data_IF_124725103623
#
_entry.id   IF_124725103623
#
_cell.length_a   1.000
_cell.length_b   1.000
_cell.length_c   1.000
_cell.angle_alpha   90.00
_cell.angle_beta   90.00
_cell.angle_gamma   90.00
#
_symmetry.space_group_name_H-M   'P 1'
#
loop_
_entity.id
_entity.type
_entity.pdbx_description
1 polymer ?
#
# COMPACT_ATOMS: atom_id res chain seq x y z
N UNK A 1 -5.50 18.61 8.50
CA UNK A 1 -5.98 17.71 8.74
C UNK A 1 -7.77 17.22 8.83
N UNK A 2 -8.32 16.65 7.96
CA UNK A 2 -9.61 16.58 7.66
C UNK A 2 -9.83 15.30 8.77
N UNK A 3 -11.09 15.56 9.45
CA UNK A 3 -11.38 14.63 10.35
C UNK A 3 -11.31 13.04 9.15
N UNK A 4 -10.74 12.13 9.95
CA UNK A 4 -10.68 10.86 9.07
C UNK A 4 -12.30 10.22 9.22
N UNK A 5 -12.90 9.68 7.96
CA UNK A 5 -14.26 9.33 7.95
C UNK A 5 -14.32 8.41 8.93
N UNK A 6 -15.80 8.22 9.41
CA UNK A 6 -15.78 7.57 10.67
C UNK A 6 -15.89 5.81 9.61
N UNK A 7 -15.77 4.82 11.03
CA UNK A 7 -15.21 3.42 10.44
C UNK A 7 -16.26 2.86 9.84
N UNK A 8 -17.15 3.37 9.81
CA UNK A 8 -18.89 2.54 8.97
C UNK A 8 -18.63 3.22 7.46
N UNK A 9 -18.28 4.82 7.18
CA UNK A 9 -17.86 4.57 5.71
C UNK A 9 -17.06 4.43 5.30
N UNK A 10 -15.82 4.01 5.84
CA UNK A 10 -14.65 2.97 5.43
C UNK A 10 -14.66 1.74 4.56
N UNK A 11 -15.68 0.98 5.93
CA UNK A 11 -16.25 0.03 5.54
C UNK A 11 -17.72 -0.41 4.59
N UNK A 12 -18.24 0.45 4.19
CA UNK A 12 -19.08 0.47 3.45
C UNK A 12 -18.70 0.99 2.00
N UNK A 13 -17.36 1.65 1.80
CA UNK A 13 -16.35 2.09 0.59
C UNK A 13 -15.77 0.53 0.29
N UNK A 14 -14.88 0.15 1.31
CA UNK A 14 -14.53 -1.14 1.17
C UNK A 14 -15.48 -2.61 0.66
N UNK A 15 -16.53 -2.60 1.07
CA UNK A 15 -17.58 -3.42 0.42
C UNK A 15 -18.18 -3.16 -0.68
N UNK A 16 -18.32 -1.93 -1.00
CA UNK A 16 -18.82 -1.38 -2.78
C UNK A 16 -17.64 -1.73 -3.43
N UNK A 17 -16.69 -1.28 -3.01
CA UNK A 17 -15.33 -2.47 -3.97
C UNK A 17 -15.64 -3.48 -3.73
N UNK A 18 -16.20 -4.54 -3.25
CA UNK A 18 -16.53 -5.91 -3.13
C UNK A 18 -15.39 -6.91 -2.41
N UNK A 19 -14.76 -5.97 -1.33
CA UNK A 19 -14.25 -6.46 0.02
C UNK A 19 -15.43 -6.74 1.13
N UNK A 20 -14.75 -7.90 1.44
CA UNK A 20 -15.54 -8.49 2.95
C UNK A 20 -14.42 -9.33 3.87
N UNK A 21 -14.86 -9.03 5.04
CA UNK A 21 -13.72 -10.07 6.01
C UNK A 21 -13.50 -10.89 5.80
N UNK A 22 -12.29 -11.40 5.91
CA UNK A 22 -11.74 -12.85 5.72
C UNK A 22 -11.40 -13.15 4.56
N UNK A 23 -11.66 -12.24 3.22
CA UNK A 23 -10.87 -12.88 1.97
C UNK A 23 -9.30 -13.46 1.90
N UNK A 24 -8.56 -12.76 3.02
CA UNK A 24 -7.21 -13.47 3.36
C UNK A 24 -6.57 -14.91 3.49
N UNK A 25 -7.94 -15.42 4.11
CA UNK A 25 -8.08 -17.15 4.06
C UNK A 25 -8.85 -17.48 3.06
N UNK A 26 -8.69 -17.06 2.12
CA UNK A 26 -9.27 -17.49 0.83
C UNK A 26 -7.67 -18.14 0.08
N UNK A 27 -7.73 -19.56 -0.01
CA UNK A 27 -6.52 -19.76 -1.02
C UNK A 27 -5.83 -19.43 -2.00
N UNK A 28 -7.16 -19.22 -2.75
CA UNK A 28 -6.90 -18.53 -4.29
C UNK A 28 -6.39 -17.07 -4.24
N UNK A 29 -7.05 -16.49 -2.96
CA UNK A 29 -6.28 -14.74 -2.98
C UNK A 29 -4.68 -15.23 -2.31
N UNK A 30 -4.64 -16.08 -1.38
CA UNK A 30 -2.93 -16.37 -0.80
C UNK A 30 -2.42 -16.95 -2.20
N UNK A 31 -2.78 -17.62 -2.86
CA UNK A 31 -2.32 -18.51 -3.68
C UNK A 31 -1.80 -16.82 -5.04
N UNK A 32 -2.31 -16.26 -5.39
CA UNK A 32 -2.59 -15.34 -6.24
C UNK A 32 -1.67 -13.36 -5.32
N UNK A 33 -1.64 -13.72 -4.45
CA UNK A 33 -0.70 -12.87 -3.59
C UNK A 33 0.48 -13.16 -3.60
N UNK A 34 1.33 -14.34 -3.06
CA UNK A 34 2.44 -15.12 -3.48
C UNK A 34 3.35 -14.70 -4.73
N UNK A 35 2.31 -15.30 -5.54
CA UNK A 35 2.59 -14.77 -6.96
C UNK A 35 2.96 -13.60 -7.37
N UNK A 36 1.90 -12.54 -6.80
CA UNK A 36 2.17 -11.01 -7.22
C UNK A 36 3.33 -10.43 -6.36
N UNK A 37 3.44 -11.06 -5.37
CA UNK A 37 4.79 -10.46 -4.21
C UNK A 37 6.00 -11.03 -4.68
N UNK A 38 5.83 -12.42 -5.09
CA UNK A 38 7.51 -12.61 -5.88
C UNK A 38 7.58 -11.81 -6.90
N UNK A 39 6.76 -11.75 -7.91
CA UNK A 39 6.85 -10.97 -8.96
C UNK A 39 7.57 -9.52 -8.63
N UNK A 40 7.50 -8.69 -7.58
CA UNK A 40 7.50 -7.35 -7.15
C UNK A 40 9.21 -7.86 -6.24
N UNK A 41 9.32 -8.97 -6.01
CA UNK A 41 10.87 -9.44 -5.27
C UNK A 41 11.93 -9.42 -6.18
N UNK A 42 11.26 -10.19 -7.16
CA UNK A 42 12.22 -10.51 -8.36
C UNK A 42 12.27 -9.08 -9.31
N UNK A 43 11.28 -7.87 -9.78
CA UNK A 43 11.80 -6.67 -10.05
C UNK A 43 12.55 -5.68 -9.18
N UNK A 44 12.44 -5.79 -8.17
CA UNK A 44 13.23 -5.15 -7.36
C UNK A 44 14.82 -5.79 -7.01
N UNK A 45 14.85 -6.94 -7.08
CA UNK A 45 16.39 -7.30 -7.03
C UNK A 45 17.26 -7.34 -8.76
N UNK A 46 16.24 -7.43 -10.26
CA UNK A 46 16.34 -6.64 -11.18
C UNK A 46 17.46 -5.68 -11.47
N UNK A 47 16.79 -4.88 -10.00
CA UNK A 47 17.10 -3.14 -10.34
C UNK A 47 18.18 -3.24 -8.96
N UNK A 48 18.76 -3.94 -8.76
CA UNK A 48 20.25 -4.08 -7.60
C UNK A 48 19.72 -3.73 -6.51
N UNK A 49 17.78 -3.34 -5.73
CA UNK A 49 17.93 -3.37 -4.42
C UNK A 49 16.67 -4.41 -4.51
N UNK A 50 17.27 -5.14 -3.66
CA UNK A 50 16.09 -6.42 -3.55
C UNK A 50 15.70 -6.47 -2.27
N UNK A 51 13.82 -6.19 -2.80
CA UNK A 51 12.78 -6.40 -1.54
C UNK A 51 12.78 -7.59 -0.91
N UNK A 52 12.32 -7.80 0.77
CA UNK A 52 12.26 -8.93 1.15
C UNK A 52 10.73 -8.84 1.80
N UNK A 53 9.94 -9.86 1.52
CA UNK A 53 8.77 -9.93 1.92
C UNK A 53 8.23 -10.77 3.37
N UNK A 54 7.25 -9.95 3.90
CA UNK A 54 6.84 -10.92 5.30
C UNK A 54 5.46 -11.61 5.54
N UNK A 55 5.53 -12.48 6.39
CA UNK A 55 3.41 -12.56 6.71
C UNK A 55 2.80 -11.40 6.80
N UNK A 56 2.42 -10.07 7.53
CA UNK A 56 1.76 -8.65 7.02
C UNK A 56 1.20 -9.08 5.13
N UNK A 57 2.40 -8.42 4.72
CA UNK A 57 2.66 -8.35 3.32
C UNK A 57 1.81 -9.17 2.87
N UNK A 58 1.75 -10.58 3.11
CA UNK A 58 0.82 -11.74 2.14
C UNK A 58 -0.66 -11.32 2.91
N UNK A 59 -0.39 -11.36 4.60
CA UNK A 59 -1.97 -10.85 4.60
C UNK A 59 -2.79 -10.00 3.76
N UNK A 60 -2.32 -8.65 3.89
CA UNK A 60 -2.44 -7.65 3.27
C UNK A 60 -3.19 -7.51 1.81
N UNK A 61 -1.97 -7.63 0.96
CA UNK A 61 -1.84 -8.46 -0.74
C UNK A 61 -3.33 -9.51 -0.24
N UNK A 62 -3.68 -10.00 -0.10
CA UNK A 62 -4.26 -11.71 0.13
C UNK A 62 -5.84 -10.80 0.32
N UNK A 63 -6.32 -9.95 1.24
CA UNK A 63 -7.18 -8.79 1.29
C UNK A 63 -7.66 -8.84 -0.03
N UNK A 64 -7.32 -8.25 -0.18
CA UNK A 64 -7.35 -6.98 -1.25
C UNK A 64 -7.05 -7.00 -2.79
N UNK A 65 -6.46 -8.25 -3.05
CA UNK A 65 -5.97 -8.84 -4.52
C UNK A 65 -7.45 -9.06 -5.03
N UNK A 66 -6.59 -7.84 -6.29
CA UNK A 66 -7.68 -8.26 -7.45
C UNK A 66 -9.27 -7.06 -7.29
N UNK A 67 -8.97 -6.20 -6.33
CA UNK A 67 -9.68 -5.26 -5.96
C UNK A 67 -9.36 -3.93 -5.95
N UNK A 68 -10.31 -2.74 -6.78
CA UNK A 68 -10.21 -1.68 -7.23
C UNK A 68 -10.87 -0.85 -6.31
N UNK A 69 -10.44 0.31 -5.44
CA UNK A 69 -11.45 1.11 -4.85
C UNK A 69 -10.85 2.51 -5.52
N UNK A 70 -12.29 3.25 -5.88
CA UNK A 70 -12.69 4.56 -6.74
C UNK A 70 -12.47 5.35 -5.16
N UNK A 71 -11.66 6.87 -5.76
CA UNK A 71 -12.05 7.52 -4.33
C UNK A 71 -12.88 8.09 -4.28
N UNK A 72 -14.21 8.48 -3.25
CA UNK A 72 -15.38 8.99 -3.20
C UNK A 72 -15.28 10.48 -3.99
N UNK A 73 -14.63 11.08 -3.67
CA UNK A 73 -14.37 12.72 -3.79
C UNK A 73 -13.57 12.82 -5.37
N UNK A 74 -12.39 11.61 -5.70
CA UNK A 74 -12.21 11.98 -7.02
C UNK A 74 -12.32 10.50 -7.72
N UNK A 75 -13.09 9.79 -8.53
CA UNK A 75 -13.42 8.38 -8.83
C UNK A 75 -12.33 8.17 -10.06
N UNK A 76 -12.11 8.97 -10.78
CA UNK A 76 -10.31 8.97 -11.52
C UNK A 76 -9.56 8.29 -10.77
N UNK A 77 -9.28 8.24 -9.51
CA UNK A 77 -8.03 8.14 -8.83
C UNK A 77 -8.97 6.67 -7.86
N UNK A 78 -7.86 6.00 -8.10
CA UNK A 78 -8.20 4.62 -7.20
C UNK A 78 -6.77 4.01 -6.53
N UNK A 79 -7.26 3.09 -5.57
CA UNK A 79 -6.45 2.44 -5.01
C UNK A 79 -6.22 1.02 -5.82
N UNK A 80 -5.22 0.38 -6.10
CA UNK A 80 -4.99 -0.73 -6.30
C UNK A 80 -4.12 -1.60 -5.50
N UNK A 81 -5.02 -2.73 -4.90
CA UNK A 81 -3.60 -3.78 -4.15
C UNK A 81 -3.28 -4.45 -4.66
N UNK A 82 -2.51 -4.18 -5.80
CA UNK A 82 -1.56 -5.01 -6.99
C UNK A 82 0.25 -4.40 -6.35
N UNK A 83 1.19 -5.50 -5.71
CA UNK A 83 2.37 -4.85 -5.02
C UNK A 83 3.06 -5.10 -6.78
N UNK A 84 2.65 -5.61 -7.85
CA UNK A 84 3.48 -5.68 -9.09
C UNK A 84 3.97 -4.61 -9.21
N UNK A 85 3.30 -3.71 -9.11
CA UNK A 85 3.02 -2.02 -10.31
C UNK A 85 4.46 -1.33 -9.59
N UNK A 86 5.17 -0.55 -10.57
CA UNK A 86 6.30 -0.23 -9.92
C UNK A 86 7.24 0.52 -11.35
N UNK A 87 8.26 1.68 -11.40
CA UNK A 87 8.80 2.25 -12.44
C UNK A 87 10.35 1.88 -12.32
N UNK A 88 11.00 2.01 -13.27
CA UNK A 88 12.60 2.57 -13.21
C UNK A 88 12.81 2.93 -12.09
N UNK A 89 13.73 2.69 -10.93
CA UNK A 89 14.38 3.33 -9.99
C UNK A 89 13.50 3.45 -8.57
N UNK A 90 11.89 2.89 -8.86
CA UNK A 90 11.57 3.05 -7.53
C UNK A 90 12.13 1.93 -6.66
N UNK A 91 12.80 0.90 -6.65
CA UNK A 91 12.86 0.27 -5.58
C UNK A 91 14.20 0.84 -5.13
N UNK A 92 15.21 1.52 -5.84
CA UNK A 92 16.17 2.69 -5.03
C UNK A 92 15.43 4.00 -4.14
N UNK A 93 14.14 4.07 -4.82
CA UNK A 93 13.77 5.28 -3.86
C UNK A 93 12.86 4.53 -2.41
N UNK A 94 12.07 3.48 -2.35
CA UNK A 94 11.68 2.34 -1.52
C UNK A 94 13.20 2.16 -0.69
N UNK A 95 14.39 1.85 -0.86
CA UNK A 95 15.59 1.29 -0.22
C UNK A 95 15.92 2.49 0.45
N UNK A 96 15.86 3.89 0.15
CA UNK A 96 16.12 4.89 0.99
C UNK A 96 15.73 5.14 1.59
N UNK A 97 14.09 4.94 1.80
CA UNK A 97 13.22 5.82 2.69
C UNK A 97 13.03 4.54 3.56
N UNK A 98 13.55 3.11 3.56
CA UNK A 98 13.21 2.37 4.12
C UNK A 98 14.42 2.58 5.16
N UNK A 99 15.67 2.88 5.08
CA UNK A 99 16.74 3.47 5.72
C UNK A 99 16.48 4.67 6.51
N UNK A 100 15.97 5.60 5.81
CA UNK A 100 15.46 6.95 6.59
C UNK A 100 14.61 6.61 7.18
N UNK A 101 13.43 5.34 7.29
CA UNK A 101 12.78 5.37 8.52
C UNK A 101 13.05 4.30 9.73
N UNK A 102 14.54 3.67 9.29
CA UNK A 102 14.90 2.86 9.81
C UNK A 102 14.36 1.15 10.05
N UNK A 103 13.63 1.08 9.03
CA UNK A 103 12.56 0.16 8.86
C UNK A 103 12.64 -0.36 7.49
N UNK A 104 12.02 -2.09 7.22
CA UNK A 104 11.49 -2.99 5.87
C UNK A 104 10.85 -2.16 5.63
N UNK A 105 10.24 -2.02 4.08
CA UNK A 105 9.74 -1.63 3.55
C UNK A 105 9.31 -2.61 2.33
N UNK A 106 7.52 -2.65 2.01
CA UNK A 106 7.15 -3.27 0.95
C UNK A 106 5.84 -3.06 0.28
N UNK A 107 6.09 -3.10 -1.08
CA UNK A 107 4.94 -2.14 -1.64
C UNK A 107 3.67 -3.56 -1.55
N UNK A 108 2.75 -3.13 -1.51
CA UNK A 108 1.26 -3.57 -1.11
C UNK A 108 0.33 -2.94 -2.19
N UNK A 109 0.17 -2.06 -2.74
CA UNK A 109 -0.07 -1.60 -4.08
C UNK A 109 0.04 -0.16 -4.62
N UNK A 110 -0.58 0.42 -5.23
CA UNK A 110 -0.76 1.89 -5.40
C UNK A 110 -1.96 2.78 -6.06
N UNK A 111 -1.91 3.81 -6.02
CA UNK A 111 -2.56 4.77 -6.64
C UNK A 111 -2.30 4.90 -7.95
N UNK A 112 -3.49 5.50 -8.76
CA UNK A 112 -3.67 4.84 -9.96
C UNK A 112 -3.36 6.24 -10.88
N UNK A 113 -4.01 7.43 -10.54
CA UNK A 113 -3.65 8.62 -11.12
C UNK A 113 -2.30 9.34 -11.13
N UNK A 114 -1.59 8.96 -10.42
CA UNK A 114 -0.22 9.91 -10.37
C UNK A 114 0.84 8.70 -9.69
N UNK A 115 0.01 7.43 -10.32
CA UNK A 115 1.37 6.40 -9.96
C UNK A 115 1.99 6.42 -8.88
N UNK A 116 1.43 6.40 -7.43
CA UNK A 116 2.54 6.73 -6.03
C UNK A 116 2.05 5.39 -5.89
N UNK A 117 3.26 4.54 -4.65
CA UNK A 117 3.36 2.97 -4.07
C UNK A 117 2.64 3.51 -3.21
N UNK A 118 1.96 2.20 -2.24
CA UNK A 118 1.74 2.42 -0.84
C UNK A 118 2.48 1.50 -0.64
N UNK A 119 3.05 1.61 0.60
CA UNK A 119 4.34 0.57 0.94
C UNK A 119 3.82 0.51 2.52
N UNK A 120 4.23 -0.57 3.26
CA UNK A 120 3.78 -1.14 4.23
C UNK A 120 5.04 -1.71 4.88
N UNK A 121 5.50 -0.80 6.22
CA UNK A 121 6.57 -1.05 7.01
C UNK A 121 6.24 -2.69 8.07
N UNK A 122 7.77 -2.75 8.70
CA UNK A 122 7.60 -4.18 9.48
C UNK A 122 7.27 -4.29 11.07
N UNK A 123 6.53 -2.65 11.01
CA UNK A 123 5.52 -2.37 12.47
C UNK A 123 3.62 -2.19 12.20
N UNK A 124 3.80 -2.34 11.00
CA UNK A 124 2.28 -2.24 10.35
C UNK A 124 2.13 -1.30 9.65
N UNK A 125 2.84 -0.03 9.78
CA UNK A 125 2.51 1.43 8.96
C UNK A 125 2.64 1.44 7.87
N UNK A 126 1.67 2.27 7.24
CA UNK A 126 1.53 2.66 5.85
C UNK A 126 2.16 3.81 5.46
N UNK A 127 2.53 3.82 4.51
CA UNK A 127 3.41 4.92 3.58
C UNK A 127 3.15 5.11 2.03
N UNK A 128 2.83 6.17 1.82
CA UNK A 128 3.06 6.76 0.18
C UNK A 128 3.87 7.43 -0.68
N UNK A 129 4.64 6.73 -1.29
CA UNK A 129 5.85 7.35 -2.26
C UNK A 129 4.84 7.84 -3.49
N UNK A 130 5.27 8.93 -3.56
CA UNK A 130 4.44 9.84 -4.41
C UNK A 130 6.05 10.86 -5.08
N UNK A 131 5.70 11.35 -6.06
CA UNK A 131 7.04 12.07 -7.05
C UNK A 131 7.43 13.51 -6.51
N UNK A 132 6.39 13.58 -5.33
CA UNK A 132 6.47 15.13 -4.25
C UNK A 132 7.20 14.92 -3.25
N UNK A 133 7.51 13.68 -2.57
CA UNK A 133 7.71 13.41 -1.93
C UNK A 133 6.95 11.70 -1.00
N UNK A 134 8.05 11.38 -0.12
CA UNK A 134 6.95 10.40 0.87
C UNK A 134 5.86 11.07 1.34
N UNK A 135 4.56 10.08 1.56
CA UNK A 135 3.96 10.51 3.02
C UNK A 135 3.84 9.68 3.62
N UNK A 136 3.74 9.65 5.10
CA UNK A 136 2.82 8.45 6.02
C UNK A 136 1.20 9.00 6.21
N UNK A 137 0.82 7.63 5.45
CA UNK A 137 -0.70 7.13 5.42
C UNK A 137 -1.34 6.58 6.94
N UNK A 138 -0.49 6.10 8.03
CA UNK A 138 -1.34 5.83 8.89
C UNK A 138 -0.59 4.99 9.70
N UNK A 139 -0.93 4.15 11.40
CA UNK A 139 -0.24 3.54 11.86
C UNK A 139 -0.41 1.70 11.86
N UNK A 140 -1.88 2.00 11.12
CA UNK A 140 -2.63 0.61 10.94
C UNK A 140 -3.41 1.03 9.42
N UNK A 141 -3.53 -0.36 8.60
CA UNK A 141 -4.44 -0.54 7.96
C UNK A 141 -5.75 0.33 7.81
N UNK A 142 -6.40 0.51 8.93
CA UNK A 142 -7.84 1.22 9.18
C UNK A 142 -7.64 2.74 8.34
N UNK A 143 -6.62 3.35 9.30
CA UNK A 143 -5.77 4.65 8.97
C UNK A 143 -5.20 4.88 7.95
N UNK A 144 -4.83 3.94 7.09
CA UNK A 144 -3.79 4.20 6.16
C UNK A 144 -4.83 4.22 4.57
N UNK A 145 -6.62 3.20 5.15
CA UNK A 145 -7.39 3.40 3.95
C UNK A 145 -8.01 4.70 3.88
N UNK A 146 -8.50 4.93 5.06
CA UNK A 146 -8.93 6.29 5.82
C UNK A 146 -8.50 7.27 4.79
N UNK A 147 -6.79 7.42 5.07
CA UNK A 147 -5.89 8.46 4.37
C UNK A 147 -5.84 8.83 3.25
N UNK A 148 -6.02 7.36 2.69
CA UNK A 148 -6.17 7.23 0.99
C UNK A 148 -7.15 8.07 0.50
N UNK A 149 -8.29 7.33 0.83
CA UNK A 149 -9.60 7.61 0.94
C UNK A 149 -10.47 9.47 1.31
N UNK A 150 -9.60 9.70 1.56
CA UNK A 150 -9.52 11.68 2.12
C UNK A 150 -8.66 12.36 1.28
N UNK A 151 -7.46 11.53 1.25
CA UNK A 151 -6.13 12.22 0.73
C UNK A 151 -5.55 13.46 2.05
N UNK A 152 -5.99 12.93 3.15
CA UNK A 152 -5.41 13.31 4.31
C UNK A 152 -4.06 12.53 4.81
N UNK A 153 -2.87 13.08 4.47
CA UNK A 153 -1.55 12.58 4.61
C UNK A 153 -0.86 13.33 5.09
N UNK A 154 0.27 12.83 6.04
CA UNK A 154 1.09 13.76 6.64
C UNK A 154 2.52 13.41 6.03
N UNK A 155 3.48 14.15 6.39
CA UNK A 155 4.99 14.33 5.92
C UNK A 155 5.50 12.64 6.37
N UNK A 156 6.42 12.12 5.71
CA UNK A 156 7.17 11.18 6.00
C UNK A 156 8.51 11.53 7.15
N UNK A 157 9.01 12.43 6.77
CA UNK A 157 10.09 12.75 7.06
C UNK A 157 9.70 13.05 9.05
N UNK A 158 8.76 13.82 9.32
CA UNK A 158 8.30 13.15 10.66
C UNK A 158 8.43 12.10 11.55
N UNK A 159 9.04 10.97 10.78
CA UNK A 159 9.12 9.59 10.82
C UNK A 159 10.42 9.26 11.08
N UNK A 160 11.26 10.26 10.41
CA UNK A 160 12.44 9.25 10.16
C UNK A 160 13.15 9.19 11.99
N UNK A 161 14.78 8.44 11.64
CA UNK A 161 14.99 8.07 12.56
C UNK A 161 16.60 8.56 12.59
#
# INVERSE_FOLDING_TARGET
>A
MRPSPPREELDAWLRAGGWYPGRENDPRNQAEAERLVAVRVRGSADQGFPLRSWGEVHRFVSSYVGLEFPMPLAPERKFRADPTFGYEGDAELIAELAENLGRRLFPVGWETSENGIVLLDDTGRFFYLHHTGPYFLGGDETQALSSLMTGDQEDAEEYFV
#
